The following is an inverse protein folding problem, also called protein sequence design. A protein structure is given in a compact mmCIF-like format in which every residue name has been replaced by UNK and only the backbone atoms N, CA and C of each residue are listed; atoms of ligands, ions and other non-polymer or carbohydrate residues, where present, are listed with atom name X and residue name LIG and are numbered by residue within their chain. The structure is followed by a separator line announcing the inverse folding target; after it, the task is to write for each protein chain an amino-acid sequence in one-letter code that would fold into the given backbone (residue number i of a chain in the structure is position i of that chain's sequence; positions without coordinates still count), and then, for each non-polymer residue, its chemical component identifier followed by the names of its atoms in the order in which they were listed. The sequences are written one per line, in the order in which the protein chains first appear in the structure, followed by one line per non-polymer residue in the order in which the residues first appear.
data_IF_112409623525
#
_entry.id   IF_112409623525
#
_cell.length_a   1.000
_cell.length_b   1.000
_cell.length_c   1.000
_cell.angle_alpha   90.00
_cell.angle_beta   90.00
_cell.angle_gamma   90.00
#
_symmetry.space_group_name_H-M   'P 1'
#
loop_
_entity.id
_entity.type
_entity.pdbx_description
1 polymer ?
#
# COMPACT_ATOMS: atom_id res chain seq x y z
N UNK A 1 27.36 24.03 -15.57
CA UNK A 1 27.34 23.79 -14.23
C UNK A 1 25.99 23.36 -13.76
N UNK A 2 24.67 24.18 -14.20
CA UNK A 2 23.56 23.69 -13.64
C UNK A 2 22.98 22.49 -14.71
N UNK A 3 23.50 22.58 -15.93
CA UNK A 3 22.20 21.04 -16.53
C UNK A 3 23.05 19.51 -16.14
N UNK A 4 24.21 20.03 -16.10
CA UNK A 4 24.80 18.55 -15.13
C UNK A 4 23.88 17.76 -13.90
N UNK A 5 23.62 18.55 -12.78
CA UNK A 5 23.26 18.74 -12.17
C UNK A 5 21.75 17.71 -12.03
N UNK A 6 21.02 18.70 -13.01
CA UNK A 6 19.73 18.27 -13.26
C UNK A 6 19.78 17.30 -13.77
N UNK A 7 20.36 16.21 -14.86
CA UNK A 7 20.23 15.42 -15.33
C UNK A 7 20.85 14.01 -14.37
N UNK A 8 21.86 14.70 -13.73
CA UNK A 8 21.97 13.51 -12.72
C UNK A 8 20.55 13.40 -11.74
N UNK A 9 20.13 13.93 -10.82
CA UNK A 9 19.15 14.05 -10.31
C UNK A 9 17.80 13.30 -11.22
N UNK A 10 17.46 13.53 -12.20
CA UNK A 10 16.66 13.05 -13.11
C UNK A 10 17.00 11.66 -12.87
N UNK A 11 18.39 10.95 -13.47
CA UNK A 11 18.82 9.65 -13.55
C UNK A 11 18.74 9.11 -12.13
N UNK A 12 19.02 9.56 -10.78
CA UNK A 12 18.55 9.14 -9.54
C UNK A 12 17.58 8.91 -9.16
N UNK A 13 16.57 9.50 -9.81
CA UNK A 13 15.24 9.66 -9.58
C UNK A 13 14.49 8.48 -10.58
N UNK A 14 14.34 8.28 -11.76
CA UNK A 14 14.66 7.22 -12.76
C UNK A 14 15.66 5.71 -12.07
N UNK A 15 16.08 5.52 -11.71
CA UNK A 15 16.87 4.43 -10.64
C UNK A 15 15.99 4.16 -9.42
N UNK A 16 15.37 4.94 -8.80
CA UNK A 16 14.49 4.67 -8.07
C UNK A 16 13.07 4.41 -7.95
N UNK A 17 12.34 5.27 -9.35
CA UNK A 17 11.54 4.53 -9.40
C UNK A 17 11.73 3.28 -10.38
N UNK A 18 12.58 3.03 -10.67
CA UNK A 18 12.71 1.27 -11.04
C UNK A 18 12.48 0.09 -9.57
N UNK A 19 13.38 0.89 -8.76
CA UNK A 19 13.74 0.48 -7.94
C UNK A 19 12.89 -0.24 -6.49
N UNK A 20 11.43 0.85 -7.13
CA UNK A 20 10.38 0.54 -6.28
C UNK A 20 9.23 0.40 -6.62
N UNK A 21 9.41 -0.61 -8.37
CA UNK A 21 8.38 -1.23 -8.62
C UNK A 21 7.10 -0.88 -9.22
N UNK A 22 6.72 0.34 -9.61
CA UNK A 22 5.91 1.05 -9.65
C UNK A 22 5.21 0.36 -11.20
N UNK A 23 4.01 0.02 -11.19
CA UNK A 23 3.73 -0.43 -12.35
C UNK A 23 3.66 0.65 -13.77
N UNK A 24 3.83 0.49 -14.62
CA UNK A 24 3.91 1.31 -16.08
C UNK A 24 2.57 2.14 -16.48
N UNK A 25 1.84 1.37 -16.15
CA UNK A 25 0.46 2.12 -15.82
C UNK A 25 -0.04 3.26 -15.46
N UNK A 26 1.04 3.18 -13.89
CA UNK A 26 0.59 4.51 -13.28
C UNK A 26 2.46 5.19 -13.08
N UNK A 27 3.09 5.15 -14.56
CA UNK A 27 4.41 6.06 -14.34
C UNK A 27 3.63 7.32 -14.41
N UNK A 28 2.85 7.72 -15.54
CA UNK A 28 2.64 9.14 -15.06
C UNK A 28 1.58 9.88 -13.71
N UNK A 29 1.23 8.93 -12.72
CA UNK A 29 -0.03 9.25 -11.59
C UNK A 29 1.16 10.18 -10.50
N UNK A 30 0.14 11.20 -10.99
CA UNK A 30 0.70 12.46 -9.74
C UNK A 30 -0.19 12.84 -8.97
N UNK A 31 0.26 13.90 -8.04
CA UNK A 31 -1.25 14.75 -7.44
C UNK A 31 -2.09 15.82 -8.24
N UNK A 32 -1.70 16.17 -9.21
CA UNK A 32 -1.94 17.32 -9.66
C UNK A 32 -3.22 15.92 -10.85
N UNK A 33 -2.85 15.04 -11.88
CA UNK A 33 -3.39 13.97 -12.07
C UNK A 33 -4.33 13.19 -11.44
N UNK A 34 -4.94 13.26 -10.23
CA UNK A 34 -5.57 12.91 -9.31
C UNK A 34 -6.93 13.47 -9.34
N UNK A 35 -7.87 12.89 -9.87
CA UNK A 35 -9.53 13.18 -10.24
C UNK A 35 -9.98 13.13 -8.82
N UNK A 36 -10.94 14.22 -8.60
CA UNK A 36 -11.45 14.81 -7.39
C UNK A 36 -12.89 14.75 -7.64
N UNK A 37 -13.70 14.26 -8.62
CA UNK A 37 -14.93 14.38 -8.20
C UNK A 37 -16.06 14.17 -7.70
N UNK A 38 -15.89 12.71 -6.73
CA UNK A 38 -16.50 12.38 -5.99
C UNK A 38 -16.22 12.83 -4.43
N UNK A 39 -17.30 12.64 -3.42
CA UNK A 39 -16.22 13.03 -2.19
C UNK A 39 -15.79 12.47 -1.45
N UNK A 40 -15.34 10.79 -1.51
CA UNK A 40 -14.59 9.67 -1.48
C UNK A 40 -13.08 9.85 -1.67
N UNK A 41 -12.70 10.69 -2.77
CA UNK A 41 -12.12 10.79 -3.88
C UNK A 41 -10.94 12.41 -3.24
N UNK A 42 -12.00 13.33 -3.05
CA UNK A 42 -11.51 14.14 -2.16
C UNK A 42 -11.22 14.13 -0.90
N UNK A 43 -11.64 13.18 0.03
CA UNK A 43 -10.99 12.82 1.09
C UNK A 43 -10.27 11.81 0.82
N UNK A 44 -9.86 10.90 0.35
CA UNK A 44 -8.66 10.14 0.60
C UNK A 44 -7.28 10.99 -0.56
N UNK A 45 -7.63 11.70 -1.31
CA UNK A 45 -6.68 13.49 -1.58
C UNK A 45 -6.35 13.95 -0.43
N UNK A 46 -7.32 14.43 0.14
CA UNK A 46 -6.90 15.41 1.49
C UNK A 46 -6.03 14.84 2.89
N UNK A 47 -6.96 13.50 2.96
CA UNK A 47 -5.80 12.64 3.76
C UNK A 47 -4.40 12.52 3.52
N UNK A 48 -4.73 11.62 2.34
CA UNK A 48 -3.02 11.95 1.82
C UNK A 48 -1.79 13.06 1.91
N UNK A 49 -2.40 14.02 1.37
CA UNK A 49 -2.38 15.62 1.69
C UNK A 49 -1.66 16.11 2.91
N UNK A 50 -2.46 15.84 4.09
CA UNK A 50 -2.61 16.00 5.58
C UNK A 50 -1.06 15.05 6.17
N UNK A 51 -0.94 13.68 5.63
CA UNK A 51 -0.22 12.70 6.27
C UNK A 51 0.77 13.27 5.55
N UNK A 52 1.15 13.72 4.57
CA UNK A 52 2.66 14.32 3.69
C UNK A 52 3.02 15.51 3.78
N UNK A 53 2.24 16.35 4.08
CA UNK A 53 2.54 17.60 4.73
C UNK A 53 3.22 17.16 6.59
N UNK A 54 2.58 16.62 7.16
CA UNK A 54 3.27 16.14 8.51
C UNK A 54 4.16 14.97 8.63
N UNK A 55 4.48 14.58 7.48
CA UNK A 55 5.44 13.50 7.67
C UNK A 55 6.65 13.28 8.21
N UNK A 56 7.38 14.48 7.79
CA UNK A 56 8.64 14.75 8.67
C UNK A 56 8.26 14.68 10.32
N UNK A 57 7.63 14.54 10.92
CA UNK A 57 7.44 15.17 11.74
C UNK A 57 6.81 13.52 12.67
N UNK A 58 5.88 12.81 11.70
CA UNK A 58 5.37 11.95 12.51
C UNK A 58 5.99 10.55 12.29
N UNK A 59 7.04 10.69 10.85
CA UNK A 59 7.76 9.10 10.43
C UNK A 59 8.67 8.79 11.33
N UNK A 60 8.87 8.74 12.90
CA UNK A 60 9.96 8.14 13.55
C UNK A 60 9.14 8.01 15.05
N UNK A 61 7.77 8.10 14.66
CA UNK A 61 6.76 8.33 15.93
C UNK A 61 5.90 6.49 15.53
N UNK A 62 5.44 6.17 17.04
CA UNK A 62 4.81 5.06 16.53
C UNK A 62 3.41 5.31 15.94
N UNK A 63 2.82 6.13 15.58
CA UNK A 63 1.68 6.60 14.88
C UNK A 63 1.94 7.09 13.59
N UNK A 64 2.94 6.56 12.67
CA UNK A 64 3.35 7.26 11.09
C UNK A 64 3.00 6.47 9.99
N UNK A 65 1.48 5.46 10.18
CA UNK A 65 1.57 4.93 9.00
C UNK A 65 -0.21 5.49 8.69
N UNK A 66 -0.05 5.12 6.84
CA UNK A 66 -1.26 5.35 6.48
C UNK A 66 -2.37 4.01 6.18
N UNK A 67 -3.37 4.07 6.54
CA UNK A 67 -4.18 3.24 5.86
C UNK A 67 -5.53 3.22 4.55
N UNK A 68 -5.60 2.90 3.53
CA UNK A 68 -7.11 3.32 2.83
C UNK A 68 -7.65 1.75 2.53
N UNK A 69 -8.87 1.33 3.30
CA UNK A 69 -9.46 -0.25 3.68
C UNK A 69 -10.68 0.67 2.89
N UNK A 70 -11.76 -0.87 2.77
CA UNK A 70 -12.62 -1.39 2.24
C UNK A 70 -13.79 -0.74 3.50
N UNK A 71 -15.66 -0.15 3.21
CA UNK A 71 -15.68 -0.13 4.57
C UNK A 71 -16.66 -1.45 4.48
N UNK A 72 -16.50 -2.15 3.58
CA UNK A 72 -17.10 -3.37 3.25
C UNK A 72 -16.59 -4.20 2.84
N UNK A 73 -15.72 -5.48 3.30
CA UNK A 73 -14.68 -6.43 2.58
C UNK A 73 -15.35 -6.99 1.42
N UNK A 74 -13.91 -7.19 0.48
CA UNK A 74 -14.29 -8.47 -0.64
C UNK A 74 -14.97 -10.03 0.17
N UNK A 75 -14.14 -9.99 1.02
CA UNK A 75 -14.67 -11.43 1.32
C UNK A 75 -16.11 -11.72 2.07
N UNK A 76 -16.48 -10.61 2.86
CA UNK A 76 -17.83 -10.57 3.11
C UNK A 76 -19.12 -11.00 2.06
N UNK A 77 -18.54 -9.93 1.06
CA UNK A 77 -19.13 -10.28 -0.19
C UNK A 77 -19.11 -11.62 -0.75
N UNK A 78 -17.95 -12.27 -0.89
CA UNK A 78 -17.94 -13.85 -1.52
C UNK A 78 -18.73 -14.62 -0.26
N UNK A 79 -18.68 -14.27 0.71
CA UNK A 79 -19.99 -15.17 1.67
C UNK A 79 -21.09 -15.00 1.63
N UNK A 80 -21.38 -14.10 0.45
CA UNK A 80 -23.19 -13.52 0.41
C UNK A 80 -23.19 -14.50 -0.20
N UNK A 81 -24.82 -14.88 -0.36
CA UNK A 81 -25.29 -15.74 -1.73
C UNK A 81 -25.41 -15.60 -3.03
N UNK A 82 -24.39 -15.91 -3.79
CA UNK A 82 -24.40 -15.48 -5.21
C UNK A 82 -25.24 -15.00 -6.05
N UNK A 83 -26.99 -14.56 -5.31
CA UNK A 83 -27.62 -13.71 -6.15
C UNK A 83 -27.77 -12.81 -5.73
N UNK A 84 -26.86 -12.59 -4.52
CA UNK A 84 -26.70 -10.97 -3.95
C UNK A 84 -25.02 -10.23 -4.28
N UNK A 85 -24.51 -10.55 -4.73
CA UNK A 85 -23.10 -10.59 -4.74
C UNK A 85 -22.96 -9.26 -6.01
N UNK A 86 -23.71 -9.33 -6.71
CA UNK A 86 -23.28 -8.34 -7.57
C UNK A 86 -23.83 -6.69 -7.10
N UNK A 87 -24.97 -7.05 -6.22
CA UNK A 87 -26.08 -5.46 -5.88
C UNK A 87 -24.73 -5.41 -4.83
N UNK A 88 -23.96 -6.24 -4.14
CA UNK A 88 -23.13 -5.89 -3.15
C UNK A 88 -22.01 -5.23 -3.75
N UNK A 89 -21.10 -5.36 -4.25
CA UNK A 89 -20.20 -4.95 -5.32
C UNK A 89 -20.77 -3.42 -5.53
N UNK A 90 -22.07 -3.44 -6.25
CA UNK A 90 -22.35 -2.37 -6.57
C UNK A 90 -22.41 -1.23 -5.14
N UNK A 91 -23.35 -1.89 -4.47
CA UNK A 91 -23.26 -0.76 -3.35
C UNK A 91 -22.25 -0.52 -2.09
N UNK A 92 -21.05 -1.46 -2.38
CA UNK A 92 -20.05 -1.42 -1.43
C UNK A 92 -18.58 -1.57 -2.55
N UNK A 93 -18.69 -0.62 -3.41
CA UNK A 93 -17.50 -1.08 -4.17
C UNK A 93 -16.35 -0.05 -3.42
N UNK A 94 -14.95 -0.70 -3.27
CA UNK A 94 -13.87 -0.50 -3.04
C UNK A 94 -12.84 -0.14 -4.08
N UNK A 95 -12.68 -0.43 -5.13
CA UNK A 95 -12.45 -0.54 -6.47
C UNK A 95 -12.13 0.68 -7.17
N UNK A 96 -11.57 1.17 -7.96
CA UNK A 96 -11.68 2.41 -8.75
C UNK A 96 -11.47 3.39 -8.41
N UNK A 97 -11.16 3.81 -6.75
CA UNK A 97 -11.39 5.41 -5.99
C UNK A 97 -9.78 6.16 -6.29
N UNK A 98 -9.17 4.92 -7.14
CA UNK A 98 -7.73 5.58 -7.09
C UNK A 98 -6.79 5.73 -5.94
N UNK A 99 -6.87 4.93 -5.25
CA UNK A 99 -5.80 4.13 -3.71
C UNK A 99 -4.43 4.08 -4.06
N UNK A 100 -4.42 3.21 -5.37
CA UNK A 100 -2.97 3.13 -6.07
C UNK A 100 -2.34 4.33 -6.76
N UNK A 101 -3.13 4.93 -7.69
CA UNK A 101 -2.64 5.93 -8.22
C UNK A 101 -1.98 7.17 -7.31
N UNK A 102 -2.56 7.42 -5.98
CA UNK A 102 -2.68 8.35 -4.63
C UNK A 102 -1.20 7.65 -4.03
N UNK A 103 -0.97 6.42 -4.01
CA UNK A 103 0.09 5.63 -3.41
C UNK A 103 1.56 6.03 -4.37
N UNK A 104 1.15 5.85 -5.63
CA UNK A 104 2.24 6.47 -6.54
C UNK A 104 2.70 7.48 -6.30
N UNK A 105 1.69 8.85 -6.65
CA UNK A 105 2.27 9.85 -6.44
C UNK A 105 2.66 10.34 -4.64
N UNK A 106 2.19 9.55 -3.64
CA UNK A 106 3.10 9.59 -2.44
C UNK A 106 3.85 9.08 -2.78
N UNK A 107 4.53 8.09 -2.94
CA UNK A 107 6.19 7.27 -3.35
C UNK A 107 7.16 8.43 -4.24
N UNK A 108 6.60 8.86 -5.25
CA UNK A 108 7.19 10.21 -6.31
C UNK A 108 7.60 11.50 -5.04
N UNK A 109 6.45 12.05 -4.38
CA UNK A 109 6.68 12.85 -3.60
C UNK A 109 7.80 12.58 -2.36
N UNK A 110 7.46 11.43 -2.00
CA UNK A 110 9.04 11.30 -0.89
C UNK A 110 9.85 10.93 -1.15
N UNK A 111 10.18 10.59 -2.58
CA UNK A 111 11.66 9.92 -2.86
C UNK A 111 12.31 11.20 -3.86
N UNK A 112 11.48 12.29 -4.05
CA UNK A 112 11.64 13.56 -4.29
C UNK A 112 12.30 14.11 -2.90
N UNK A 113 12.08 13.91 -1.86
CA UNK A 113 12.54 14.96 -0.83
C UNK A 113 13.72 13.48 -0.17
N UNK A 114 14.53 13.00 -0.55
CA UNK A 114 15.29 11.98 -0.22
C UNK A 114 14.86 10.75 0.22
N UNK A 115 13.67 10.30 0.62
CA UNK A 115 13.17 9.19 1.44
C UNK A 115 13.83 7.84 0.94
N UNK A 116 13.75 7.01 1.16
CA UNK A 116 14.08 5.35 0.34
C UNK A 116 12.30 5.21 0.54
N UNK A 117 11.92 4.83 -0.88
CA UNK A 117 10.53 4.26 -0.82
C UNK A 117 10.85 2.53 -1.79
N UNK A 118 9.95 1.83 -1.02
CA UNK A 118 9.66 0.32 -1.33
C UNK A 118 7.79 0.32 -1.84
N UNK A 119 7.51 0.41 -3.03
CA UNK A 119 6.44 0.09 -3.43
C UNK A 119 5.95 -1.41 -3.84
N UNK A 120 4.91 -2.33 -3.48
CA UNK A 120 5.13 -3.41 -3.89
C UNK A 120 3.35 -3.55 -3.76
N UNK A 121 3.17 -4.79 -4.61
CA UNK A 121 1.63 -4.90 -5.06
C UNK A 121 1.45 -6.44 -4.22
N UNK A 122 0.71 -6.59 -3.08
CA UNK A 122 0.19 -7.86 -2.28
C UNK A 122 0.29 -9.01 -2.98
N UNK A 123 -0.46 -9.53 -4.03
CA UNK A 123 -0.80 -10.98 -4.63
C UNK A 123 0.70 -11.03 -5.14
N UNK A 124 1.31 -9.87 -5.71
CA UNK A 124 2.72 -10.30 -6.76
C UNK A 124 4.03 -10.84 -5.50
N UNK A 125 3.90 -9.46 -4.64
CA UNK A 125 4.79 -10.03 -3.73
C UNK A 125 5.53 -10.79 -2.73
N UNK A 126 3.96 -11.41 -2.26
CA UNK A 126 3.94 -13.08 -1.37
C UNK A 126 3.87 -13.81 -1.90
N UNK A 127 3.95 -13.94 -3.41
CA UNK A 127 4.05 -15.19 -4.28
C UNK A 127 5.50 -15.22 -4.44
N UNK A 128 6.05 -14.08 -4.73
CA UNK A 128 7.99 -13.86 -5.01
C UNK A 128 8.45 -14.23 -3.61
N UNK A 129 8.24 -14.22 -2.50
CA UNK A 129 8.53 -14.37 -1.03
C UNK A 129 8.24 -15.73 -0.92
N UNK A 130 7.52 -16.39 -1.34
CA UNK A 130 7.08 -17.91 -1.28
C UNK A 130 8.01 -18.61 -2.17
N UNK A 131 7.97 -18.07 -3.65
CA UNK A 131 8.72 -19.06 -4.43
C UNK A 131 10.42 -18.59 -4.25
N UNK A 132 10.68 -17.70 -3.44
CA UNK A 132 11.93 -17.12 -2.94
C UNK A 132 12.53 -18.43 -2.23
N UNK A 133 11.81 -18.82 -1.36
CA UNK A 133 12.17 -19.32 -0.20
C UNK A 133 12.32 -20.79 -0.33
N UNK A 134 11.67 -21.09 -1.36
CA UNK A 134 11.36 -22.52 -2.06
C UNK A 134 12.98 -22.65 -3.31
N UNK A 135 13.60 -21.59 -3.54
CA UNK A 135 15.14 -21.64 -4.16
C UNK A 135 16.12 -22.33 -3.35
N UNK A 136 16.86 -23.11 -4.66
CA UNK A 136 18.09 -23.89 -3.74
C UNK A 136 18.65 -22.55 -3.55
N UNK A 137 19.04 -21.77 -3.11
CA UNK A 137 19.75 -20.46 -3.08
C UNK A 137 20.53 -19.94 -1.39
N UNK A 138 20.47 -21.35 -0.18
CA UNK A 138 20.44 -20.93 1.19
C UNK A 138 19.49 -19.91 1.35
N UNK A 139 18.13 -19.37 0.72
CA UNK A 139 17.26 -18.19 1.46
C UNK A 139 18.00 -17.23 1.29
N UNK A 140 19.23 -16.57 0.31
CA UNK A 140 19.57 -15.45 0.09
C UNK A 140 18.29 -14.43 -0.80
N UNK A 141 18.13 -14.72 -2.11
CA UNK A 141 16.70 -14.20 -2.57
C UNK A 141 15.92 -14.10 -1.12
N UNK A 142 15.12 -15.17 -0.85
CA UNK A 142 14.23 -14.68 0.72
C UNK A 142 14.78 -13.54 1.13
N UNK A 143 15.88 -13.45 2.01
CA UNK A 143 16.14 -12.60 2.89
C UNK A 143 16.18 -11.55 2.30
N UNK A 144 16.99 -11.34 1.50
CA UNK A 144 16.62 -9.85 0.64
C UNK A 144 15.69 -9.27 0.51
N UNK A 145 14.59 -9.90 -0.48
CA UNK A 145 13.09 -9.38 -0.26
C UNK A 145 12.69 -8.62 0.75
N UNK A 146 12.23 -9.91 1.61
CA UNK A 146 12.10 -9.83 3.00
C UNK A 146 12.79 -8.84 3.90
N UNK A 147 14.14 -8.91 4.04
CA UNK A 147 14.41 -7.66 4.70
C UNK A 147 14.94 -6.25 4.22
N UNK A 148 14.47 -6.22 2.67
CA UNK A 148 14.38 -5.07 2.07
C UNK A 148 12.58 -4.38 2.46
N UNK A 149 11.93 -5.32 2.58
CA UNK A 149 10.53 -4.59 3.10
C UNK A 149 10.22 -4.06 4.26
N UNK A 150 10.74 -4.84 5.04
CA UNK A 150 11.47 -4.84 7.04
C UNK A 150 12.10 -3.60 7.00
N UNK A 151 13.12 -2.71 6.11
CA UNK A 151 14.12 -2.09 6.83
C UNK A 151 14.10 -0.56 5.79
N UNK A 152 13.08 -0.43 4.43
CA UNK A 152 12.89 0.51 3.76
C UNK A 152 12.46 1.70 4.74
N UNK A 153 12.84 2.92 4.57
CA UNK A 153 12.35 3.74 5.29
C UNK A 153 10.62 4.77 5.20
N UNK A 154 10.04 4.56 4.17
CA UNK A 154 8.62 3.83 3.77
C UNK A 154 8.33 2.70 2.48
N UNK A 155 7.45 1.91 3.43
CA UNK A 155 6.89 1.05 2.61
C UNK A 155 5.13 0.91 2.37
N UNK A 156 5.05 1.28 0.76
CA UNK A 156 4.07 1.52 0.26
C UNK A 156 3.74 -0.02 0.06
N UNK A 157 2.46 -0.26 0.74
CA UNK A 157 1.85 -1.48 0.24
C UNK A 157 0.26 -1.77 -0.32
N UNK A 158 0.37 -2.29 -2.05
CA UNK A 158 -0.97 -1.70 -2.32
C UNK A 158 -1.69 -3.34 -2.49
N UNK A 159 -2.79 -3.00 -2.10
CA UNK A 159 -4.05 -4.12 -2.16
C UNK A 159 -3.49 -5.08 -0.96
N UNK A 160 -3.35 -4.69 0.33
CA UNK A 160 -2.68 -5.21 1.31
C UNK A 160 -3.76 -6.27 1.80
N UNK A 161 -3.47 -8.16 1.67
CA UNK A 161 -4.68 -8.96 2.09
C UNK A 161 -5.61 -9.32 0.87
N UNK A 162 -4.76 -9.12 -0.29
CA UNK A 162 -5.28 -9.84 -1.93
C UNK A 162 -4.82 -11.21 -2.09
N UNK A 163 -3.55 -11.55 -1.61
CA UNK A 163 -3.11 -12.52 -1.67
C UNK A 163 -3.72 -14.01 -0.86
N UNK A 164 -3.96 -14.92 -1.61
CA UNK A 164 -4.87 -16.26 -0.90
C UNK A 164 -4.14 -16.29 0.54
N UNK A 165 -5.00 -16.32 1.32
CA UNK A 165 -4.38 -16.83 2.90
C UNK A 165 -3.19 -18.13 2.59
N UNK A 166 -2.26 -18.29 3.62
CA UNK A 166 -1.97 -19.28 4.20
C UNK A 166 -1.64 -19.13 5.21
N UNK A 167 -0.61 -20.02 6.11
CA UNK A 167 -0.07 -19.95 7.55
C UNK A 167 1.24 -19.54 7.25
N UNK A 168 1.87 -20.08 5.96
CA UNK A 168 3.15 -19.54 5.24
C UNK A 168 3.11 -17.80 5.02
N UNK A 169 2.50 -16.94 4.83
CA UNK A 169 2.04 -16.28 4.36
C UNK A 169 1.66 -14.86 5.29
N UNK A 170 0.34 -15.72 6.24
CA UNK A 170 0.53 -15.15 7.30
C UNK A 170 1.46 -14.56 8.56
N UNK A 171 2.68 -15.45 8.81
CA UNK A 171 3.79 -15.62 9.23
C UNK A 171 4.39 -14.64 8.87
N UNK A 172 4.51 -14.08 7.30
CA UNK A 172 5.43 -13.31 6.37
C UNK A 172 4.84 -11.37 6.53
N UNK A 173 3.69 -11.82 6.61
CA UNK A 173 2.59 -10.43 6.81
C UNK A 173 3.21 -9.84 8.79
N UNK A 174 3.27 -10.85 9.63
CA UNK A 174 3.43 -10.51 10.88
C UNK A 174 4.61 -10.18 10.95
N UNK A 175 5.44 -10.64 10.32
CA UNK A 175 7.40 -10.31 10.50
C UNK A 175 7.70 -9.20 9.79
N UNK A 176 7.18 -8.99 8.66
CA UNK A 176 6.99 -7.61 8.11
C UNK A 176 6.95 -6.36 8.84
N UNK A 177 4.75 -6.64 9.29
CA UNK A 177 4.51 -5.12 10.04
C UNK A 177 5.36 -5.24 11.23
N UNK A 178 5.03 -6.79 11.92
CA UNK A 178 5.78 -6.12 13.34
C UNK A 178 7.20 -5.89 13.51
N UNK A 179 8.09 -6.17 12.76
CA UNK A 179 9.59 -5.41 12.34
C UNK A 179 9.14 -3.88 12.31
N UNK A 180 8.68 -3.49 11.69
CA UNK A 180 8.23 -2.08 10.89
C UNK A 180 7.56 -1.18 12.06
N UNK A 181 6.24 -1.91 12.98
CA UNK A 181 6.08 -1.17 14.28
C UNK A 181 6.98 -1.14 15.45
N UNK A 182 7.95 -2.19 15.59
CA UNK A 182 8.48 -1.70 16.74
C UNK A 182 10.05 -1.20 16.59
N UNK A 183 10.32 -0.67 14.93
CA UNK A 183 11.24 0.07 14.66
C UNK A 183 10.95 1.71 13.98
N UNK A 184 9.12 1.68 14.06
CA UNK A 184 8.70 3.31 13.90
C UNK A 184 9.21 3.20 12.30
N UNK A 185 8.97 2.28 11.19
CA UNK A 185 8.77 2.30 10.21
C UNK A 185 7.64 2.45 9.31
N UNK A 186 7.31 4.13 8.61
CA UNK A 186 6.13 3.81 8.29
C UNK A 186 5.41 3.08 6.91
N UNK A 187 4.40 2.69 6.91
CA UNK A 187 3.62 1.51 6.06
C UNK A 187 2.48 2.74 5.27
N UNK A 188 2.41 3.10 4.32
CA UNK A 188 1.26 3.40 3.30
C UNK A 188 0.15 2.34 2.54
N UNK A 189 -0.35 2.08 2.87
CA UNK A 189 -1.46 0.74 2.03
C UNK A 189 -2.22 1.03 1.87
N UNK A 190 -2.50 0.39 1.26
CA UNK A 190 -4.28 -0.23 0.71
C UNK A 190 -5.07 -1.40 0.86
N UNK A 191 -6.61 -1.37 1.15
CA UNK A 191 -7.08 -2.80 0.94
C UNK A 191 -8.32 -2.85 0.64
N UNK A 192 -8.78 -4.04 0.22
CA UNK A 192 -10.07 -4.22 -0.33
C UNK A 192 -10.93 -5.23 0.57
N UNK A 193 -10.25 -5.51 1.89
CA UNK A 193 -10.94 -5.94 2.76
C UNK A 193 -10.67 -4.74 4.12
N UNK A 194 -12.07 -5.18 4.95
CA UNK A 194 -12.33 -4.07 6.19
C UNK A 194 -12.11 -3.90 7.16
N UNK A 195 -12.15 -3.90 8.25
CA UNK A 195 -11.98 -3.84 9.59
C UNK A 195 -11.76 -6.02 10.29
N UNK A 196 -12.99 -6.25 9.67
CA UNK A 196 -13.24 -7.36 10.00
C UNK A 196 -12.82 -8.55 8.96
N UNK A 197 -12.35 -8.38 7.97
CA UNK A 197 -11.83 -9.15 7.14
C UNK A 197 -10.42 -9.19 6.81
N UNK A 198 -9.88 -7.92 6.78
CA UNK A 198 -8.73 -7.91 7.17
C UNK A 198 -7.82 -9.00 7.78
N UNK A 199 -7.75 -9.04 9.02
CA UNK A 199 -7.31 -10.01 9.95
C UNK A 199 -7.42 -11.39 9.64
N UNK A 200 -8.48 -11.80 8.88
CA UNK A 200 -8.60 -13.05 8.46
C UNK A 200 -7.27 -13.45 7.02
N UNK A 201 -6.46 -12.20 6.49
CA UNK A 201 -5.36 -12.25 5.72
C UNK A 201 -4.43 -12.13 6.40
N UNK A 202 -4.39 -11.21 7.06
CA UNK A 202 -3.18 -10.77 7.59
C UNK A 202 -2.22 -11.45 8.88
N UNK A 203 -3.60 -11.76 9.57
CA UNK A 203 -3.40 -12.77 11.17
C UNK A 203 -4.06 -11.33 12.02
N UNK A 204 -4.57 -11.27 13.47
CA UNK A 204 -4.76 -10.52 14.11
C UNK A 204 -4.19 -9.56 15.15
N UNK A 205 -3.07 -10.35 15.18
CA UNK A 205 -1.20 -9.98 15.58
C UNK A 205 -1.21 -8.42 15.03
N UNK A 206 -1.20 -8.71 13.15
CA UNK A 206 -0.62 -7.71 12.34
C UNK A 206 -1.70 -6.66 12.28
N UNK A 207 -3.06 -7.32 11.85
CA UNK A 207 -3.64 -6.31 11.46
C UNK A 207 -3.58 -5.09 13.38
N UNK A 208 -3.70 -5.51 14.08
CA UNK A 208 -3.65 -4.91 15.68
C UNK A 208 -2.77 -3.82 15.53
N UNK A 209 -1.27 -4.37 15.12
CA UNK A 209 -0.09 -3.28 15.15
C UNK A 209 -0.55 -1.92 14.12
N UNK A 210 -0.93 -2.72 12.44
CA UNK A 210 -0.89 -1.72 11.18
C UNK A 210 -2.07 -0.44 11.76
N UNK A 211 -2.65 -0.94 12.44
CA UNK A 211 -3.90 -0.13 12.58
C UNK A 211 -3.86 0.95 13.66
N UNK A 212 -3.03 0.38 14.79
CA UNK A 212 -2.21 1.11 15.60
C UNK A 212 -1.32 2.08 15.46
N UNK A 213 -0.96 1.75 14.14
CA UNK A 213 0.31 2.29 13.44
C UNK A 213 -0.21 4.03 12.86
N UNK A 214 -1.42 3.70 12.25
CA UNK A 214 -2.17 4.26 11.06
C UNK A 214 -3.83 5.02 12.02
N UNK A 215 -3.88 4.78 12.38
CA UNK A 215 -5.14 5.51 13.83
C UNK A 215 -5.82 6.97 13.28
N UNK A 216 -4.80 7.86 13.05
CA UNK A 216 -5.55 8.98 12.58
C UNK A 216 -5.59 9.34 10.52
N UNK A 217 -5.05 8.41 10.22
CA UNK A 217 -4.77 8.61 9.02
C UNK A 217 -5.42 6.79 8.16
N UNK A 218 -6.17 6.23 9.23
CA UNK A 218 -7.01 4.90 8.91
C UNK A 218 -8.33 5.22 8.30
N UNK A 219 -8.57 5.63 6.76
CA UNK A 219 -9.98 5.55 6.22
C UNK A 219 -10.10 4.23 5.64
N UNK A 220 -11.79 4.32 6.15
CA UNK A 220 -12.77 3.27 5.24
C UNK A 220 -13.25 3.81 4.21
N UNK A 221 -13.46 3.46 2.98
CA UNK A 221 -14.13 4.40 2.01
C UNK A 221 -14.88 3.25 1.07
N UNK A 222 -15.74 3.63 0.31
CA UNK A 222 -16.49 2.46 -0.69
C UNK A 222 -17.48 4.21 -1.46
N UNK A 223 -17.17 3.40 -3.07
CA UNK A 223 -17.75 4.78 -4.02
C UNK A 223 -17.71 4.09 -5.14
N UNK A 224 -18.70 4.63 -6.24
CA UNK A 224 -18.38 4.33 -7.82
C UNK A 224 -17.30 3.57 -8.38
N UNK A 225 -17.17 2.67 -9.30
CA UNK A 225 -15.91 2.38 -9.39
C UNK A 225 -15.56 3.53 -10.78
N UNK A 226 -14.94 4.05 -10.67
CA UNK A 226 -14.18 5.01 -11.89
C UNK A 226 -14.10 4.81 -13.14
N UNK A 227 -13.08 3.71 -13.22
CA UNK A 227 -13.09 2.95 -14.17
C UNK A 227 -13.74 2.61 -15.10
N UNK A 228 -14.99 2.31 -14.95
CA UNK A 228 -16.24 2.49 -16.11
C UNK A 228 -17.12 3.08 -16.53
N UNK A 229 -16.52 4.48 -16.03
CA UNK A 229 -16.50 5.83 -16.43
C UNK A 229 -15.71 6.50 -17.89
N UNK A 230 -14.29 5.68 -17.91
CA UNK A 230 -13.98 5.96 -19.72
C UNK A 230 -14.38 4.94 -20.39
#
# INVERSE_FOLDING_TARGET
MQKDCECKAQRVMERRLKNAMIPEEFTDARFDSYKRETEEQKLLYSTMGKYLQNFKEIKDTKQNSLGFIATFGELRIKQLEPAKRAQAKREHNSFGLGKTHLQVAAAKYLMKRGHSVLLISDGTFMDDLIAAKMMNDDKKEFNRLLNHAKQVEVLIWDDLGKSKWSEAKENLYYQIIDYRYRHNLPILYSSNEDDETLPEKIGYAAKSRLFGMSKHYLIAVEGDDYREKE
#
